data_IF_204106545906
#
_entry.id   IF_204106545906
#
_cell.length_a   1.000
_cell.length_b   1.000
_cell.length_c   1.000
_cell.angle_alpha   90.00
_cell.angle_beta   90.00
_cell.angle_gamma   90.00
#
_symmetry.space_group_name_H-M   'P 1'
#
loop_
_entity.id
_entity.type
_entity.pdbx_description
1 polymer ?
#
# COMPACT_ATOMS: atom_id res chain seq x y z
N UNK A 1 17.63 17.18 -11.32
CA UNK A 1 16.85 16.50 -10.34
C UNK A 1 15.71 16.09 -11.08
N UNK A 2 15.30 16.45 -12.48
CA UNK A 2 13.72 16.44 -13.64
C UNK A 2 14.26 15.28 -14.07
N UNK A 3 15.23 14.40 -13.95
CA UNK A 3 15.93 13.07 -14.79
C UNK A 3 15.41 11.66 -14.02
N UNK A 4 15.10 12.19 -12.39
CA UNK A 4 14.93 11.08 -11.93
C UNK A 4 13.33 10.31 -11.43
N UNK A 5 12.74 11.47 -12.28
CA UNK A 5 11.13 11.64 -12.60
C UNK A 5 10.72 11.01 -13.23
N UNK A 6 11.57 11.17 -13.96
CA UNK A 6 10.84 10.32 -15.83
C UNK A 6 10.77 8.72 -16.07
N UNK A 7 11.27 7.62 -14.42
CA UNK A 7 11.14 6.73 -14.44
C UNK A 7 10.27 6.18 -13.22
N UNK A 8 9.20 6.75 -13.66
CA UNK A 8 7.76 6.07 -13.16
C UNK A 8 7.91 4.88 -13.85
N UNK A 9 8.33 3.59 -13.70
CA UNK A 9 8.42 2.54 -14.66
C UNK A 9 6.80 2.00 -14.06
N UNK A 10 6.24 2.46 -15.64
CA UNK A 10 4.86 1.71 -14.86
C UNK A 10 5.13 -0.13 -15.05
N UNK A 11 5.38 -0.24 -13.82
CA UNK A 11 5.75 -1.88 -13.69
C UNK A 11 4.32 -2.56 -13.77
N UNK A 12 4.84 -3.23 -15.03
CA UNK A 12 3.39 -4.86 -15.25
C UNK A 12 2.57 -4.56 -14.26
N UNK A 13 1.12 -4.80 -14.11
CA UNK A 13 0.58 -5.41 -13.38
C UNK A 13 0.63 -6.56 -12.53
N UNK A 14 1.21 -7.94 -13.60
CA UNK A 14 1.61 -8.64 -13.20
C UNK A 14 2.96 -9.48 -12.48
N UNK A 15 4.09 -8.10 -12.44
CA UNK A 15 4.85 -7.95 -11.69
C UNK A 15 4.81 -6.92 -10.46
N UNK A 16 3.84 -5.68 -10.41
CA UNK A 16 3.54 -5.15 -9.51
C UNK A 16 3.00 -5.70 -7.92
N UNK A 17 2.06 -6.77 -8.86
CA UNK A 17 0.93 -7.67 -7.91
C UNK A 17 1.87 -8.70 -7.01
N UNK A 18 3.51 -8.60 -7.11
CA UNK A 18 4.21 -9.95 -6.81
C UNK A 18 3.52 -11.29 -7.00
N UNK A 19 4.53 -12.22 -5.65
CA UNK A 19 3.41 -13.16 -5.65
C UNK A 19 2.55 -13.21 -4.42
N UNK A 20 1.41 -14.06 -4.71
CA UNK A 20 0.27 -13.80 -3.71
C UNK A 20 0.69 -13.96 -2.24
N UNK A 21 0.20 -13.00 -0.99
CA UNK A 21 0.47 -13.14 -0.25
C UNK A 21 -0.01 -14.59 0.70
N UNK A 22 0.18 -15.23 1.66
CA UNK A 22 -0.41 -16.39 2.13
C UNK A 22 -2.08 -16.64 2.19
N UNK A 23 -2.61 -15.25 2.00
CA UNK A 23 -3.93 -14.99 1.94
C UNK A 23 -5.17 -14.87 0.37
N UNK A 24 -4.11 -15.26 -0.39
CA UNK A 24 -4.21 -15.02 -2.10
C UNK A 24 -4.61 -13.38 -2.56
N UNK A 25 -3.80 -12.54 -1.69
CA UNK A 25 -3.48 -10.87 -2.05
C UNK A 25 -2.55 -10.40 -2.84
N UNK A 26 -2.29 -9.92 -3.57
CA UNK A 26 -0.87 -9.30 -4.30
C UNK A 26 -0.17 -8.69 -3.03
N UNK A 27 -0.65 -7.71 -2.29
CA UNK A 27 -0.26 -6.49 -1.00
C UNK A 27 -0.99 -7.62 0.24
N UNK A 28 0.18 -7.17 1.52
CA UNK A 28 -0.21 -7.30 2.50
C UNK A 28 -1.33 -7.20 3.35
N UNK A 29 -1.69 -7.50 4.56
CA UNK A 29 -2.50 -6.59 5.52
C UNK A 29 -1.60 -5.66 6.25
N UNK A 30 -1.82 -4.34 6.31
CA UNK A 30 -0.64 -3.67 7.00
C UNK A 30 -1.69 -3.07 8.57
N UNK A 31 -2.83 -3.19 8.52
CA UNK A 31 -3.18 -2.48 9.38
C UNK A 31 -3.67 -3.15 10.88
N UNK A 32 -2.40 -3.00 11.48
CA UNK A 32 -2.17 -3.99 12.87
C UNK A 32 -3.14 -3.25 14.32
N UNK A 33 -2.92 -1.99 13.94
CA UNK A 33 -3.24 -1.29 15.55
C UNK A 33 -3.57 0.52 15.00
N UNK A 34 -4.27 0.63 15.66
CA UNK A 34 -4.82 2.08 15.82
C UNK A 34 -4.16 2.86 16.83
N UNK A 35 -3.24 3.59 16.87
CA UNK A 35 -3.16 4.94 17.74
C UNK A 35 -4.24 6.10 18.10
N UNK A 36 -3.97 5.81 19.58
CA UNK A 36 -4.93 7.40 20.14
C UNK A 36 -3.75 7.57 20.92
N UNK A 37 -3.81 9.47 21.13
CA UNK A 37 -3.55 10.03 22.05
C UNK A 37 -3.69 9.31 23.38
N UNK A 38 -2.64 9.53 24.41
CA UNK A 38 -3.87 9.35 25.21
C UNK A 38 -3.79 10.49 26.24
N UNK A 39 -5.28 10.76 27.34
CA UNK A 39 -5.43 11.72 27.40
C UNK A 39 -4.78 13.35 28.09
N UNK A 40 -3.71 12.46 28.97
CA UNK A 40 -2.71 13.19 29.59
C UNK A 40 -1.51 13.54 28.59
N UNK A 41 -1.44 13.11 27.45
CA UNK A 41 -0.31 12.98 26.85
C UNK A 41 -0.16 14.85 26.35
N UNK A 42 0.85 15.38 26.59
CA UNK A 42 1.16 16.57 26.11
C UNK A 42 1.83 16.68 24.83
N UNK A 43 0.60 16.93 23.70
CA UNK A 43 0.91 17.11 22.56
C UNK A 43 1.99 17.38 21.76
N UNK A 44 2.58 18.70 22.24
CA UNK A 44 3.12 20.09 21.73
C UNK A 44 4.76 18.73 22.05
N UNK A 45 5.01 17.87 23.35
CA UNK A 45 6.20 17.07 23.21
C UNK A 45 5.85 16.08 22.11
N UNK A 46 5.28 15.62 21.45
CA UNK A 46 5.11 14.80 20.07
C UNK A 46 5.83 15.38 19.26
N UNK A 47 6.49 14.77 19.10
CA UNK A 47 7.99 14.85 17.19
C UNK A 47 7.35 13.71 16.29
N UNK A 48 7.50 14.01 15.12
CA UNK A 48 7.62 13.48 13.60
C UNK A 48 9.07 12.90 13.92
N UNK A 49 9.82 12.32 14.00
CA UNK A 49 11.18 11.91 13.81
C UNK A 49 11.23 11.07 12.09
N UNK A 50 12.70 11.46 12.15
CA UNK A 50 13.30 10.62 10.85
C UNK A 50 14.02 9.68 11.39
N UNK A 51 13.55 8.53 10.71
CA UNK A 51 14.34 7.25 11.08
C UNK A 51 14.83 6.24 9.75
N UNK A 52 15.60 5.94 9.82
CA UNK A 52 16.22 5.03 8.43
C UNK A 52 15.24 3.30 9.19
N UNK A 53 14.46 2.50 8.13
CA UNK A 53 13.85 1.53 8.03
C UNK A 53 14.58 0.52 7.15
N UNK A 54 15.84 0.09 7.49
CA UNK A 54 16.37 -0.73 6.75
C UNK A 54 16.52 -2.15 7.83
N UNK A 55 16.21 -3.12 6.85
CA UNK A 55 16.40 -3.40 5.38
C UNK A 55 14.80 -3.55 4.71
N UNK A 56 13.91 -3.40 5.33
CA UNK A 56 12.86 -3.50 4.68
C UNK A 56 12.70 -2.03 3.35
N UNK A 57 13.09 -0.64 3.98
CA UNK A 57 13.21 0.24 3.09
C UNK A 57 14.87 0.58 2.42
N UNK A 58 15.52 1.45 1.89
CA UNK A 58 16.73 1.47 1.18
C UNK A 58 17.08 2.70 2.41
N UNK A 59 18.51 2.41 2.49
CA UNK A 59 19.07 3.46 3.52
C UNK A 59 19.02 4.91 3.45
N UNK A 60 19.38 5.25 1.60
CA UNK A 60 19.12 7.01 2.01
C UNK A 60 17.57 7.21 1.79
N UNK A 61 16.86 6.57 1.85
CA UNK A 61 15.51 6.68 2.17
C UNK A 61 14.88 7.23 3.73
N UNK A 62 14.63 8.17 3.88
CA UNK A 62 14.09 8.34 5.65
C UNK A 62 12.55 8.15 5.44
N UNK A 63 12.07 7.16 6.71
CA UNK A 63 11.05 6.99 6.93
C UNK A 63 10.82 8.30 7.75
N UNK A 64 9.63 8.66 8.01
CA UNK A 64 8.51 9.95 8.85
C UNK A 64 7.66 8.95 10.00
N UNK A 65 8.10 9.40 11.07
CA UNK A 65 7.44 9.22 12.39
C UNK A 65 7.85 8.41 13.68
N UNK A 66 7.80 7.11 13.94
CA UNK A 66 7.88 6.63 14.62
C UNK A 66 8.64 5.26 14.58
N UNK A 67 9.68 4.56 14.15
CA UNK A 67 9.46 2.81 14.03
C UNK A 67 8.88 1.99 14.98
N UNK A 68 9.75 2.14 16.45
CA UNK A 68 8.82 1.70 17.71
C UNK A 68 7.78 2.54 18.64
N UNK A 69 6.27 2.04 17.89
CA UNK A 69 5.03 2.71 18.39
C UNK A 69 4.87 2.29 19.80
N UNK A 70 5.09 1.07 20.00
CA UNK A 70 5.09 0.40 21.23
C UNK A 70 5.55 1.18 22.67
N UNK A 71 7.12 1.61 21.87
CA UNK A 71 7.65 2.53 22.99
C UNK A 71 7.62 3.86 23.42
N UNK A 72 6.45 4.16 22.28
CA UNK A 72 6.06 6.09 22.27
C UNK A 72 4.88 6.08 23.51
N UNK A 73 5.39 6.87 24.93
CA UNK A 73 4.65 7.48 26.17
C UNK A 73 3.75 8.50 25.58
N UNK A 74 3.07 8.56 23.96
CA UNK A 74 1.92 9.56 23.85
C UNK A 74 0.71 8.93 22.92
N UNK A 75 0.76 7.93 22.72
CA UNK A 75 -0.01 6.55 22.37
C UNK A 75 -0.76 5.75 23.36
N UNK A 76 -1.65 5.43 23.23
CA UNK A 76 -2.40 3.98 23.19
C UNK A 76 -2.67 3.37 22.03
N UNK A 77 -1.61 1.79 22.11
CA UNK A 77 -2.28 1.56 21.14
C UNK A 77 -3.10 0.11 21.23
N UNK A 78 -4.35 0.46 20.03
CA UNK A 78 -5.44 -0.21 20.00
C UNK A 78 -4.99 -1.46 19.03
N UNK A 79 -4.76 -2.85 19.73
CA UNK A 79 -4.61 -4.00 18.34
C UNK A 79 -6.32 -3.36 17.30
N UNK A 80 -6.23 -3.24 15.79
CA UNK A 80 -7.45 -3.23 14.92
C UNK A 80 -7.77 -4.46 14.44
N UNK A 81 -8.11 -5.70 15.00
CA UNK A 81 -8.64 -6.76 15.35
C UNK A 81 -10.09 -6.81 16.40
N UNK A 82 -9.67 -5.82 17.59
CA UNK A 82 -10.23 -5.32 18.75
C UNK A 82 -11.71 -4.64 18.54
N UNK A 83 -11.94 -3.81 17.47
CA UNK A 83 -12.59 -3.17 16.87
C UNK A 83 -13.71 -4.02 16.14
N UNK A 84 -15.03 -3.13 16.04
CA UNK A 84 -15.99 -4.14 15.14
C UNK A 84 -16.45 -3.69 13.23
N UNK A 85 -14.78 -2.66 13.38
CA UNK A 85 -14.56 -2.25 11.66
C UNK A 85 -13.54 -3.26 11.52
N UNK A 86 -13.30 -4.75 12.25
CA UNK A 86 -11.91 -5.47 11.89
C UNK A 86 -12.26 -5.92 10.47
N UNK A 87 -11.17 -6.36 9.69
CA UNK A 87 -11.12 -7.06 8.62
C UNK A 87 -11.57 -6.35 7.33
N UNK A 88 -12.11 -4.53 8.02
CA UNK A 88 -12.23 -4.11 6.83
C UNK A 88 -11.12 -3.69 5.61
N UNK A 89 -10.24 -4.12 6.10
CA UNK A 89 -8.46 -3.23 5.44
C UNK A 89 -8.85 -5.25 4.12
N UNK A 90 -9.34 -6.19 4.51
CA UNK A 90 -9.24 -7.11 4.21
C UNK A 90 -10.52 -6.94 2.46
N UNK A 91 -11.84 -6.50 3.00
CA UNK A 91 -12.76 -5.88 2.26
C UNK A 91 -12.38 -5.43 1.47
N UNK A 92 -11.46 -3.91 1.46
CA UNK A 92 -10.87 -3.04 0.45
C UNK A 92 -10.09 -3.54 -0.42
N UNK A 93 -9.21 -4.67 0.17
CA UNK A 93 -8.30 -5.70 -0.87
C UNK A 93 -8.90 -6.69 -1.72
N UNK A 94 -9.87 -6.64 -1.31
CA UNK A 94 -10.96 -7.80 -2.28
C UNK A 94 -11.09 -7.09 -3.46
N UNK A 95 -12.18 -5.73 -2.78
CA UNK A 95 -12.68 -4.86 -4.24
C UNK A 95 -11.38 -3.67 -4.83
N UNK A 96 -10.44 -3.99 -4.50
CA UNK A 96 -9.04 -3.69 -5.21
C UNK A 96 -8.94 -4.86 -6.15
N UNK A 97 -8.50 -5.65 -6.23
CA UNK A 97 -8.16 -6.78 -6.93
C UNK A 97 -9.25 -6.87 -7.62
N UNK A 98 -10.50 -7.37 -7.62
CA UNK A 98 -11.63 -7.66 -8.31
C UNK A 98 -11.89 -6.65 -9.06
N UNK A 99 -11.77 -4.83 -8.80
CA UNK A 99 -11.81 -3.71 -9.95
C UNK A 99 -10.87 -4.23 -10.81
N UNK A 100 -9.61 -3.95 -10.65
CA UNK A 100 -7.97 -4.45 -11.57
C UNK A 100 -8.67 -5.69 -12.16
N UNK A 101 -8.82 -6.90 -12.17
CA UNK A 101 -9.53 -7.98 -13.34
C UNK A 101 -10.57 -7.71 -13.59
N UNK A 102 -11.33 -6.62 -13.48
CA UNK A 102 -12.42 -6.62 -14.06
C UNK A 102 -11.97 -5.49 -15.30
N UNK A 103 -10.98 -4.13 -15.11
CA UNK A 103 -10.41 -3.47 -15.94
C UNK A 103 -9.39 -3.97 -16.93
N UNK A 104 -8.70 -5.46 -16.24
CA UNK A 104 -7.95 -5.84 -17.59
C UNK A 104 -8.77 -6.84 -18.19
N UNK A 105 -9.69 -7.36 -18.08
CA UNK A 105 -10.57 -7.74 -19.11
C UNK A 105 -10.96 -7.55 -19.88
N UNK A 106 -11.68 -5.89 -19.77
CA UNK A 106 -12.05 -5.28 -20.38
C UNK A 106 -10.48 -4.30 -21.15
N UNK A 107 -9.67 -4.19 -20.96
CA UNK A 107 -8.79 -4.11 -22.00
C UNK A 107 -8.40 -5.03 -22.96
N UNK A 108 -8.64 -6.24 -22.40
CA UNK A 108 -8.09 -7.12 -23.42
C UNK A 108 -9.20 -7.44 -24.87
N UNK A 109 -10.16 -7.54 -23.72
CA UNK A 109 -11.56 -7.34 -24.76
C UNK A 109 -11.58 -6.03 -26.15
N UNK A 110 -10.88 -4.99 -25.21
CA UNK A 110 -10.65 -3.98 -26.52
C UNK A 110 -9.39 -4.03 -27.10
N UNK A 111 -8.57 -4.30 -27.29
CA UNK A 111 -7.26 -5.09 -27.98
C UNK A 111 -7.60 -5.97 -28.57
N UNK A 112 -8.47 -7.33 -28.32
CA UNK A 112 -9.10 -8.61 -29.28
C UNK A 112 -10.07 -7.52 -30.42
N UNK A 113 -10.82 -6.51 -30.23
CA UNK A 113 -11.79 -5.76 -30.80
C UNK A 113 -10.81 -4.91 -31.92
N UNK A 114 -9.75 -4.48 -32.16
CA UNK A 114 -9.23 -3.89 -32.95
C UNK A 114 -9.01 -4.48 -34.33
N UNK A 115 -9.75 -4.07 -35.63
CA UNK A 115 -9.38 -4.91 -36.69
C UNK A 115 -8.39 -4.72 -37.18
N UNK A 116 -7.32 -5.67 -37.39
CA UNK A 116 -6.31 -5.47 -38.46
C UNK A 116 -6.68 -4.77 -39.57
N UNK A 117 -6.66 -3.48 -39.99
CA UNK A 117 -6.32 -2.64 -41.63
C UNK A 117 -5.30 -3.41 -41.83
N UNK A 118 -4.90 -4.37 -42.13
CA UNK A 118 -3.92 -4.85 -43.52
C UNK A 118 -5.23 -5.60 -44.66
N UNK A 119 -5.31 -4.39 -45.24
CA UNK A 119 -5.91 -4.66 -46.67
C UNK A 119 -4.86 -4.41 -47.63
N UNK A 120 -3.93 -5.48 -48.37
CA UNK A 120 -3.37 -4.96 -49.69
C UNK A 120 -4.13 -4.30 -50.60
N UNK A 121 -3.58 -3.49 -51.09
CA UNK A 121 -3.10 -3.50 -52.50
C UNK A 121 -2.45 -2.47 -52.87
#
# INVERSE_FOLDING_TARGET
MEKAALKNTVVPPEEALGAPHPDGFPDPVIWTHLLSFRKDAYRKLYSVDAYRASPEFPQWQPCYGRRYVEKQKMFELHEFANFSFAGIETVIRRFAMDAARLRHAQGVARVGHHPSNSTRN
#
